data_IF_398008169477
#
_entry.id   IF_398008169477
#
_cell.length_a   1.000
_cell.length_b   1.000
_cell.length_c   1.000
_cell.angle_alpha   90.00
_cell.angle_beta   90.00
_cell.angle_gamma   90.00
#
_symmetry.space_group_name_H-M   'P 1'
#
loop_
_entity.id
_entity.type
_entity.pdbx_description
1 polymer ?
#
# COMPACT_ATOMS: atom_id res chain seq x y z
N UNK A 1 -8.25 -7.20 17.58
CA UNK A 1 -7.98 -7.73 16.67
C UNK A 1 -6.79 -8.26 16.09
N UNK A 2 -5.97 -7.83 15.98
CA UNK A 2 -4.92 -7.69 15.48
C UNK A 2 -3.80 -8.46 16.85
N UNK A 3 -4.35 -8.46 17.74
CA UNK A 3 -3.30 -8.60 19.00
C UNK A 3 -2.97 -10.42 19.16
N UNK A 4 -4.17 -10.83 18.56
CA UNK A 4 -3.38 -12.41 18.17
C UNK A 4 -2.45 -12.80 17.38
N UNK A 5 -1.96 -11.34 16.48
CA UNK A 5 -0.89 -11.51 15.35
C UNK A 5 0.42 -10.52 15.86
N UNK A 6 0.10 -9.93 16.69
CA UNK A 6 1.11 -8.68 17.06
C UNK A 6 1.17 -8.12 18.76
N UNK A 7 2.42 -8.19 18.55
CA UNK A 7 2.58 -7.92 20.32
C UNK A 7 3.39 -6.46 19.94
N UNK A 8 3.37 -5.10 20.59
CA UNK A 8 4.09 -4.34 20.41
C UNK A 8 4.84 -4.15 22.26
N UNK A 9 5.69 -3.41 22.32
CA UNK A 9 6.35 -3.05 23.77
C UNK A 9 6.60 -1.57 23.57
N UNK A 10 5.81 -0.62 24.07
CA UNK A 10 6.14 0.78 24.10
C UNK A 10 7.28 1.07 25.19
N UNK A 11 7.38 2.36 25.05
CA UNK A 11 8.39 3.54 26.62
C UNK A 11 7.60 4.21 26.71
N UNK A 12 7.96 4.68 27.65
CA UNK A 12 7.18 5.99 28.36
C UNK A 12 6.28 6.87 27.43
N UNK A 13 6.81 7.14 25.85
CA UNK A 13 5.95 8.14 25.51
C UNK A 13 5.32 7.47 24.66
N UNK A 14 4.77 6.33 24.26
CA UNK A 14 4.56 5.94 23.32
C UNK A 14 5.05 4.88 22.24
N UNK A 15 6.42 5.68 22.13
CA UNK A 15 7.49 4.97 21.30
C UNK A 15 7.68 3.58 21.36
N UNK A 16 7.44 2.43 20.01
CA UNK A 16 7.44 1.21 19.85
C UNK A 16 9.04 0.92 20.00
N UNK A 17 9.25 0.23 21.16
CA UNK A 17 10.79 -0.65 20.66
C UNK A 17 10.69 -1.82 20.72
N UNK A 18 10.13 -2.30 20.57
CA UNK A 18 9.50 -4.10 19.90
C UNK A 18 8.41 -4.55 19.45
N UNK A 19 8.34 -4.83 17.96
CA UNK A 19 7.02 -5.53 17.29
C UNK A 19 7.39 -6.85 17.07
N UNK A 20 6.56 -7.49 17.72
CA UNK A 20 6.51 -9.22 17.58
C UNK A 20 5.33 -9.90 16.97
N UNK A 21 5.87 -10.61 15.99
CA UNK A 21 4.39 -10.73 15.01
C UNK A 21 4.22 -12.70 15.50
N UNK A 22 3.35 -13.21 15.81
CA UNK A 22 3.21 -15.14 15.72
C UNK A 22 1.77 -15.07 14.54
N UNK A 23 1.40 -16.33 14.84
CA UNK A 23 0.39 -17.38 14.25
C UNK A 23 0.66 -16.47 12.51
N UNK A 24 2.03 -16.21 12.15
CA UNK A 24 1.97 -15.44 10.80
C UNK A 24 2.04 -16.48 9.19
N UNK A 25 2.09 -17.80 10.13
CA UNK A 25 2.20 -19.03 9.02
C UNK A 25 0.66 -18.98 8.32
N UNK A 26 -0.20 -18.77 9.34
CA UNK A 26 -1.90 -19.05 9.01
C UNK A 26 -2.31 -17.78 8.63
N UNK A 27 -1.46 -16.22 8.85
CA UNK A 27 -2.24 -15.46 8.18
C UNK A 27 -2.73 -15.06 6.92
N UNK A 28 -3.86 -14.46 6.95
CA UNK A 28 -4.71 -14.26 5.54
C UNK A 28 -5.65 -12.50 5.97
N UNK A 29 -5.47 -11.78 5.64
CA UNK A 29 -5.45 -10.49 6.23
C UNK A 29 -7.24 -10.16 5.88
N UNK A 30 -7.49 -11.01 4.62
CA UNK A 30 -9.22 -10.85 4.48
C UNK A 30 -10.18 -11.25 5.49
N UNK A 31 -9.83 -12.57 5.66
CA UNK A 31 -9.98 -13.58 7.05
C UNK A 31 -9.97 -12.80 8.32
N UNK A 32 -8.81 -12.37 8.65
CA UNK A 32 -8.15 -12.80 9.94
C UNK A 32 -8.58 -11.08 10.29
N UNK A 33 -7.99 -10.19 9.82
CA UNK A 33 -8.53 -8.78 10.48
C UNK A 33 -9.95 -8.23 9.50
N UNK A 34 -10.33 -8.47 8.16
CA UNK A 34 -11.26 -7.67 7.53
C UNK A 34 -12.55 -8.06 8.08
N UNK A 35 -12.95 -9.48 8.17
CA UNK A 35 -13.99 -10.21 8.51
C UNK A 35 -13.87 -10.27 9.63
N UNK A 36 -13.07 -10.49 10.59
CA UNK A 36 -13.14 -10.52 12.16
C UNK A 36 -13.57 -9.20 12.57
N UNK A 37 -12.97 -7.80 12.01
CA UNK A 37 -13.41 -6.23 12.15
C UNK A 37 -15.36 -6.57 11.93
N UNK A 38 -15.71 -7.26 11.02
CA UNK A 38 -16.60 -7.13 10.10
C UNK A 38 -17.79 -8.02 11.38
N UNK A 39 -17.27 -9.01 12.08
CA UNK A 39 -17.87 -9.88 12.81
C UNK A 39 -18.30 -9.42 14.20
N UNK A 40 -17.24 -7.96 14.67
CA UNK A 40 -16.88 -7.79 16.09
C UNK A 40 -18.01 -6.25 16.04
N UNK A 41 -17.50 -5.63 15.00
CA UNK A 41 -18.04 -4.13 14.64
C UNK A 41 -18.48 -4.24 13.25
N UNK A 42 -19.74 -4.65 12.85
CA UNK A 42 -20.21 -4.64 11.78
C UNK A 42 -20.76 -3.21 10.89
N UNK A 43 -21.02 -2.59 11.81
CA UNK A 43 -21.11 -0.84 11.35
C UNK A 43 -20.41 0.18 11.18
N UNK A 44 -19.20 -0.39 11.77
CA UNK A 44 -17.95 0.44 11.96
C UNK A 44 -17.50 1.03 10.64
N UNK A 45 -16.98 2.10 9.99
CA UNK A 45 -16.83 2.61 8.68
C UNK A 45 -15.38 2.10 8.34
N UNK A 46 -15.07 1.30 7.55
CA UNK A 46 -13.76 0.96 6.61
C UNK A 46 -13.56 2.06 5.81
N UNK A 47 -14.47 2.58 5.00
CA UNK A 47 -13.87 3.01 3.31
C UNK A 47 -15.06 4.31 3.40
N UNK A 48 -14.60 5.76 3.27
CA UNK A 48 -15.45 6.38 2.76
C UNK A 48 -14.69 7.11 1.41
N UNK A 49 -15.22 6.90 0.46
CA UNK A 49 -14.97 7.82 -0.96
C UNK A 49 -15.49 8.84 -1.53
N UNK A 50 -15.11 9.41 -2.20
CA UNK A 50 -15.62 10.58 -3.13
C UNK A 50 -15.11 10.67 -4.51
N UNK A 51 -16.02 10.12 -5.60
CA UNK A 51 -15.79 10.39 -6.89
C UNK A 51 -15.32 11.46 -6.92
N UNK A 52 -14.92 11.35 -8.51
CA UNK A 52 -14.20 12.81 -9.12
C UNK A 52 -16.21 13.99 -9.64
N UNK A 53 -17.09 13.18 -9.19
CA UNK A 53 -18.23 14.05 -9.29
C UNK A 53 -18.57 14.38 -8.23
N UNK A 54 -18.06 14.08 -7.01
CA UNK A 54 -18.43 14.60 -5.95
C UNK A 54 -19.06 13.25 -5.15
N UNK A 55 -19.78 12.78 -5.22
CA UNK A 55 -20.56 11.06 -5.21
C UNK A 55 -19.90 10.78 -4.18
N UNK A 56 -20.43 11.00 -2.68
CA UNK A 56 -20.27 10.59 -1.37
C UNK A 56 -20.90 9.01 -1.33
N UNK A 57 -19.54 7.64 -0.66
CA UNK A 57 -20.16 6.40 -0.59
C UNK A 57 -19.21 6.07 0.25
N UNK A 58 -19.94 5.30 1.60
CA UNK A 58 -19.88 4.91 3.31
C UNK A 58 -19.79 3.48 2.97
N UNK A 59 -18.81 2.81 3.18
CA UNK A 59 -18.83 1.30 3.39
C UNK A 59 -18.25 1.18 5.18
N UNK A 60 -18.91 0.19 5.56
CA UNK A 60 -18.93 -0.28 6.87
C UNK A 60 -18.28 -1.99 6.85
N UNK A 61 -17.16 -2.28 7.64
CA UNK A 61 -16.32 -2.99 7.34
C UNK A 61 -17.54 -4.28 6.92
N UNK A 62 -19.18 -4.44 7.44
CA UNK A 62 -19.88 -5.54 6.90
C UNK A 62 -20.20 -5.49 5.20
N UNK A 63 -20.03 -4.23 5.11
CA UNK A 63 -20.42 -4.22 3.37
C UNK A 63 -19.25 -4.17 3.17
N UNK A 64 -18.18 -4.24 3.06
CA UNK A 64 -16.49 -4.78 2.65
C UNK A 64 -16.69 -6.16 2.90
N UNK A 65 -16.95 -6.59 3.74
CA UNK A 65 -17.08 -8.04 4.15
C UNK A 65 -18.01 -8.84 3.28
N UNK A 66 -18.97 -8.50 3.05
CA UNK A 66 -20.34 -8.92 1.61
C UNK A 66 -19.81 -8.82 0.59
N UNK A 67 -19.11 -7.42 0.04
CA UNK A 67 -18.67 -7.53 -1.37
C UNK A 67 -17.77 -8.06 -1.56
N UNK A 68 -16.26 -8.35 -0.62
CA UNK A 68 -15.32 -9.23 -0.89
C UNK A 68 -15.39 -10.48 -1.17
N UNK A 69 -16.75 -10.89 -0.45
CA UNK A 69 -17.48 -12.37 -0.51
C UNK A 69 -17.85 -12.58 -1.85
N UNK A 70 -18.77 -11.65 -2.39
CA UNK A 70 -19.26 -11.84 -3.87
C UNK A 70 -18.15 -12.11 -4.88
N UNK A 71 -17.42 -10.67 -4.28
CA UNK A 71 -16.20 -10.64 -5.41
C UNK A 71 -14.90 -11.96 -5.56
N UNK A 72 -15.10 -12.63 -4.83
CA UNK A 72 -14.51 -13.90 -4.63
C UNK A 72 -15.38 -14.95 -5.07
N UNK A 73 -16.70 -15.24 -4.61
CA UNK A 73 -17.47 -16.40 -5.93
C UNK A 73 -17.07 -16.20 -7.12
N UNK A 74 -17.45 -14.55 -7.39
CA UNK A 74 -17.47 -14.35 -8.65
C UNK A 74 -16.31 -15.03 -9.62
N UNK A 75 -15.08 -14.56 -8.76
CA UNK A 75 -13.71 -14.85 -9.86
C UNK A 75 -13.62 -16.47 -9.68
N UNK A 76 -13.88 -17.37 -8.39
CA UNK A 76 -14.37 -18.20 -8.78
C UNK A 76 -15.05 -19.08 -9.71
N UNK A 77 -16.34 -18.54 -10.15
CA UNK A 77 -16.91 -18.45 -11.32
C UNK A 77 -16.55 -18.63 -12.68
N UNK A 78 -15.57 -17.72 -12.88
CA UNK A 78 -14.45 -17.51 -13.98
C UNK A 78 -13.78 -18.58 -14.04
N UNK A 79 -13.24 -19.42 -12.94
CA UNK A 79 -12.01 -20.63 -13.17
C UNK A 79 -10.66 -20.17 -12.46
N UNK A 80 -11.03 -18.75 -11.84
CA UNK A 80 -9.82 -18.28 -11.42
C UNK A 80 -9.45 -19.16 -10.36
N UNK A 81 -8.42 -19.46 -9.38
CA UNK A 81 -7.56 -20.60 -8.53
C UNK A 81 -7.16 -19.46 -7.98
N UNK A 82 -6.64 -20.55 -6.37
CA UNK A 82 -5.48 -20.10 -5.79
C UNK A 82 -4.16 -20.04 -6.54
N UNK A 83 -3.36 -18.69 -6.36
CA UNK A 83 -1.92 -19.00 -7.18
C UNK A 83 -1.88 -18.34 -8.55
N UNK A 84 -3.13 -18.19 -9.44
CA UNK A 84 -3.20 -17.67 -10.31
C UNK A 84 -2.99 -16.01 -10.10
N UNK A 85 -2.74 -15.54 -10.85
CA UNK A 85 -2.12 -13.96 -11.51
C UNK A 85 -3.13 -13.43 -11.99
N UNK A 86 -3.91 -11.94 -11.20
CA UNK A 86 -4.96 -11.43 -11.74
C UNK A 86 -4.40 -10.00 -11.56
N UNK A 87 -4.70 -9.38 -12.53
CA UNK A 87 -3.98 -7.53 -12.69
C UNK A 87 -4.95 -6.92 -12.40
N UNK A 88 -4.54 -5.71 -11.33
CA UNK A 88 -5.77 -4.50 -11.64
C UNK A 88 -4.97 -3.49 -11.70
N UNK A 89 -6.05 -2.78 -12.41
CA UNK A 89 -5.58 -1.31 -13.05
C UNK A 89 -6.60 -0.46 -12.96
N UNK A 90 -6.71 -0.16 -11.57
CA UNK A 90 -8.41 0.09 -11.28
C UNK A 90 -8.34 1.49 -10.60
N UNK A 91 -7.17 2.56 -10.12
CA UNK A 91 -6.53 3.71 -9.64
C UNK A 91 -7.22 3.73 -8.27
N UNK A 92 -8.29 4.92 -8.00
CA UNK A 92 -8.59 4.94 -6.92
C UNK A 92 -10.56 4.20 -6.87
N UNK A 93 -10.64 3.65 -7.84
CA UNK A 93 -11.63 3.60 -7.50
C UNK A 93 -12.53 2.87 -6.19
N UNK A 94 -13.27 2.74 -5.98
CA UNK A 94 -13.77 2.08 -4.62
C UNK A 94 -13.94 0.48 -4.74
N UNK A 95 -14.28 0.05 -5.99
CA UNK A 95 -14.09 -1.35 -6.23
C UNK A 95 -12.77 -1.88 -5.64
N UNK A 96 -11.92 -1.32 -5.94
CA UNK A 96 -10.29 -1.87 -5.84
C UNK A 96 -10.26 -2.24 -4.10
N UNK A 97 -10.85 -2.09 -3.24
CA UNK A 97 -11.33 -2.90 -1.87
C UNK A 97 -11.41 -4.06 -2.00
N UNK A 98 -12.51 -4.34 -2.17
CA UNK A 98 -13.26 -5.09 -2.27
C UNK A 98 -12.73 -6.76 -3.29
N UNK A 99 -12.32 -5.96 -4.33
CA UNK A 99 -11.57 -7.01 -5.35
C UNK A 99 -10.51 -7.55 -4.95
N UNK A 100 -9.68 -6.95 -4.03
CA UNK A 100 -8.38 -7.34 -3.80
C UNK A 100 -8.85 -8.19 -2.46
N UNK A 101 -9.89 -7.64 -1.53
CA UNK A 101 -9.75 -9.04 -0.63
C UNK A 101 -10.49 -10.35 -1.78
N UNK A 102 -11.45 -9.95 -2.27
CA UNK A 102 -12.24 -10.98 -2.99
C UNK A 102 -10.89 -12.22 -3.46
N UNK A 103 -9.95 -11.45 -4.23
CA UNK A 103 -8.81 -11.90 -4.63
C UNK A 103 -7.83 -13.18 -3.06
N UNK A 104 -7.56 -12.16 -2.38
CA UNK A 104 -7.38 -12.18 -1.03
C UNK A 104 -8.17 -13.77 -0.54
N UNK A 105 -9.11 -13.95 -0.76
CA UNK A 105 -9.88 -14.65 0.07
C UNK A 105 -9.84 -16.48 -0.78
N UNK A 106 -9.93 -15.93 -2.22
CA UNK A 106 -9.82 -17.16 -2.90
C UNK A 106 -8.42 -17.15 -3.72
N UNK A 107 -7.57 -16.71 -2.91
CA UNK A 107 -5.94 -17.09 -2.49
C UNK A 107 -5.20 -16.95 -4.34
N UNK A 108 -5.69 -15.63 -5.10
CA UNK A 108 -5.29 -15.39 -6.27
C UNK A 108 -4.21 -14.38 -6.01
N UNK A 109 -3.26 -14.13 -6.80
CA UNK A 109 -2.19 -13.30 -6.62
C UNK A 109 -2.57 -11.45 -7.40
N UNK A 110 -2.47 -10.92 -6.52
CA UNK A 110 -2.88 -9.25 -7.10
C UNK A 110 -1.65 -9.09 -7.75
N UNK A 111 -2.22 -8.59 -8.85
CA UNK A 111 -1.05 -7.61 -9.76
C UNK A 111 -1.03 -6.52 -9.82
N UNK A 112 -0.71 -5.61 -9.36
CA UNK A 112 -1.42 -4.22 -9.56
C UNK A 112 -0.26 -3.58 -10.48
N UNK A 113 -0.72 -2.93 -10.89
CA UNK A 113 -0.30 -1.99 -12.07
C UNK A 113 -1.66 -0.14 -12.05
N UNK A 114 -0.54 0.65 -12.81
CA UNK A 114 -0.83 1.93 -13.04
C UNK A 114 -1.97 2.25 -14.67
N UNK A 115 -2.55 3.09 -14.68
CA UNK A 115 -3.35 3.07 -15.76
C UNK A 115 -2.94 4.23 -16.53
N UNK A 116 -1.76 4.17 -16.71
CA UNK A 116 -1.14 4.88 -17.46
C UNK A 116 0.08 3.87 -18.61
N UNK A 117 -0.36 2.89 -18.53
CA UNK A 117 0.26 1.55 -19.69
C UNK A 117 -0.15 1.98 -20.50
N UNK A 118 0.73 1.47 -21.93
CA UNK A 118 0.19 1.07 -23.34
C UNK A 118 0.52 -0.40 -23.49
N UNK A 119 0.02 -0.31 -24.42
CA UNK A 119 -0.26 -1.69 -25.26
C UNK A 119 1.03 -2.75 -24.96
N UNK A 120 2.05 -1.99 -25.47
CA UNK A 120 3.61 -2.71 -25.50
C UNK A 120 3.70 -2.87 -23.61
N UNK A 121 3.34 -2.11 -22.68
CA UNK A 121 3.73 -2.50 -21.50
C UNK A 121 2.86 -3.53 -20.93
N UNK A 122 1.71 -3.39 -21.45
CA UNK A 122 0.72 -4.54 -20.98
C UNK A 122 0.91 -5.96 -21.32
N UNK A 123 1.55 -5.78 -22.80
CA UNK A 123 1.76 -7.56 -23.33
C UNK A 123 3.62 -7.94 -22.38
N UNK A 124 4.42 -7.03 -22.10
CA UNK A 124 5.31 -7.34 -21.27
C UNK A 124 4.72 -8.24 -20.05
N UNK A 125 4.21 -7.23 -19.29
CA UNK A 125 3.83 -7.46 -17.89
C UNK A 125 2.73 -8.93 -18.05
N UNK A 126 1.57 -8.59 -19.17
CA UNK A 126 1.00 -9.87 -19.14
C UNK A 126 1.68 -11.44 -19.58
N UNK A 127 2.85 -11.22 -20.27
CA UNK A 127 3.77 -12.23 -19.82
C UNK A 127 4.41 -12.62 -18.90
N UNK A 128 5.12 -11.42 -18.58
CA UNK A 128 6.03 -11.43 -17.56
C UNK A 128 5.69 -12.18 -15.89
N UNK A 129 4.54 -12.02 -15.70
CA UNK A 129 3.51 -12.60 -14.46
C UNK A 129 2.92 -13.47 -15.10
N UNK A 130 2.18 -13.97 -16.15
CA UNK A 130 1.50 -14.96 -16.40
C UNK A 130 0.31 -14.35 -15.74
N UNK A 131 -0.07 -14.02 -16.60
CA UNK A 131 -1.53 -12.59 -16.26
C UNK A 131 -2.91 -13.51 -16.73
N UNK A 132 -4.20 -14.21 -16.28
CA UNK A 132 -5.01 -14.71 -16.94
C UNK A 132 -6.08 -13.61 -16.61
N UNK A 133 -6.09 -12.96 -16.35
CA UNK A 133 -7.18 -12.07 -15.63
C UNK A 133 -7.26 -10.85 -15.56
N UNK A 134 -7.76 -9.48 -16.25
CA UNK A 134 -7.30 -8.07 -15.78
C UNK A 134 -8.62 -7.47 -15.72
N UNK A 135 -8.77 -7.09 -14.55
CA UNK A 135 -9.70 -5.58 -13.64
C UNK A 135 -9.27 -4.50 -14.33
N UNK A 136 -9.69 -3.84 -15.14
CA UNK A 136 -9.72 -2.44 -16.04
C UNK A 136 -10.70 -1.52 -15.40
N UNK A 137 -10.56 -0.41 -15.48
CA UNK A 137 -11.01 0.90 -15.13
C UNK A 137 -11.77 1.41 -17.06
N UNK A 138 -13.00 1.83 -16.37
CA UNK A 138 -13.41 1.86 -17.95
C UNK A 138 -12.92 3.43 -18.53
N UNK A 139 -12.40 4.25 -17.34
CA UNK A 139 -11.78 5.83 -17.82
C UNK A 139 -10.67 5.66 -18.62
N UNK A 140 -10.65 6.23 -20.02
CA UNK A 140 -9.94 7.19 -20.56
C UNK A 140 -9.41 5.92 -21.73
N UNK A 141 -7.89 5.99 -21.64
CA UNK A 141 -7.72 5.02 -22.92
C UNK A 141 -7.04 3.58 -22.72
N UNK A 142 -6.74 3.09 -21.24
CA UNK A 142 -6.54 2.22 -20.53
C UNK A 142 -6.98 0.76 -21.11
N UNK A 143 -8.73 0.50 -21.07
CA UNK A 143 -8.96 -0.61 -21.67
C UNK A 143 -8.66 -1.03 -22.92
N UNK A 144 -8.51 0.35 -23.77
CA UNK A 144 -7.95 -0.07 -25.25
C UNK A 144 -6.82 -0.66 -25.31
N UNK A 145 -5.88 -0.23 -24.64
CA UNK A 145 -4.32 -0.60 -25.16
C UNK A 145 -4.11 -1.98 -24.30
N UNK A 146 -5.06 -2.22 -23.03
CA UNK A 146 -4.98 -3.32 -22.77
C UNK A 146 -5.58 -4.49 -23.30
N UNK A 147 -6.52 -4.40 -24.12
CA UNK A 147 -7.36 -4.86 -25.17
C UNK A 147 -6.48 -5.27 -26.32
N UNK A 148 -5.84 -4.47 -26.92
CA UNK A 148 -4.91 -4.75 -27.82
C UNK A 148 -3.84 -5.63 -27.20
N UNK A 149 -2.82 -5.30 -26.39
CA UNK A 149 -2.31 -6.64 -25.56
C UNK A 149 -2.82 -7.70 -24.98
N UNK A 150 -4.14 -7.75 -24.95
CA UNK A 150 -4.47 -9.46 -24.44
C UNK A 150 -4.76 -9.72 -26.11
N UNK A 151 -5.08 -9.75 -27.23
CA UNK A 151 -5.36 -10.40 -28.35
C UNK A 151 -4.20 -10.69 -28.53
N UNK A 152 -2.47 -10.69 -28.27
CA UNK A 152 -1.95 -10.84 -28.68
C UNK A 152 -1.13 -12.11 -27.24
N UNK A 153 -2.17 -12.07 -26.10
CA UNK A 153 -1.56 -13.03 -25.31
C UNK A 153 -2.96 -13.91 -24.92
N UNK A 154 -3.10 -15.49 -25.56
CA UNK A 154 -3.75 -15.72 -25.40
C UNK A 154 -4.08 -16.45 -24.13
N UNK A 155 -3.22 -16.19 -22.86
CA UNK A 155 -3.58 -16.67 -21.54
C UNK A 155 -4.96 -15.94 -20.84
N UNK A 156 -4.77 -14.59 -21.56
CA UNK A 156 -5.83 -13.49 -20.98
C UNK A 156 -7.15 -14.02 -21.30
N UNK A 157 -7.45 -14.95 -20.54
CA UNK A 157 -8.76 -15.39 -20.74
C UNK A 157 -9.92 -14.39 -20.16
N UNK A 158 -10.21 -13.53 -19.23
CA UNK A 158 -11.12 -12.68 -18.76
C UNK A 158 -10.99 -11.34 -18.27
N UNK A 159 -11.38 -10.47 -19.41
CA UNK A 159 -11.51 -9.50 -19.46
C UNK A 159 -12.90 -8.95 -18.73
N UNK A 160 -12.14 -8.03 -17.51
CA UNK A 160 -13.04 -7.13 -16.76
C UNK A 160 -13.36 -5.98 -16.90
N UNK A 161 -14.45 -5.32 -16.98
CA UNK A 161 -14.29 -3.66 -16.97
C UNK A 161 -15.26 -3.21 -15.38
N UNK A 162 -14.64 -2.30 -15.16
CA UNK A 162 -14.96 -1.87 -13.67
C UNK A 162 -15.01 -0.13 -14.03
N UNK A 163 -16.59 0.01 -13.05
CA UNK A 163 -16.70 1.33 -13.45
C UNK A 163 -17.31 2.07 -14.83
N UNK A 164 -18.27 1.12 -15.94
CA UNK A 164 -18.75 1.07 -16.77
C UNK A 164 -18.80 0.25 -17.43
N UNK A 165 -18.95 -0.13 -18.80
CA UNK A 165 -19.58 -1.20 -19.47
C UNK A 165 -18.26 -1.05 -20.72
N UNK A 166 -17.80 -2.13 -21.25
CA UNK A 166 -17.35 -2.44 -22.98
C UNK A 166 -17.58 -3.45 -23.11
N UNK A 167 -17.73 -3.33 -25.20
CA UNK A 167 -18.25 -4.85 -25.64
C UNK A 167 -16.97 -5.76 -25.59
N UNK A 168 -17.28 -6.97 -25.30
CA UNK A 168 -16.71 -8.02 -25.36
C UNK A 168 -15.50 -8.21 -24.19
N UNK A 169 -16.22 -7.27 -22.92
CA UNK A 169 -15.36 -7.35 -21.57
C UNK A 169 -16.52 -7.45 -20.25
N UNK A 170 -16.28 -8.38 -19.95
CA UNK A 170 -17.32 -8.61 -18.25
C UNK A 170 -17.66 -7.16 -17.28
N UNK A 171 -19.07 -6.92 -16.98
CA UNK A 171 -19.23 -6.12 -16.07
C UNK A 171 -18.71 -6.23 -14.47
N UNK A 172 -17.62 -6.29 -13.90
CA UNK A 172 -17.26 -6.27 -12.78
C UNK A 172 -18.83 -5.71 -11.57
N UNK A 173 -19.01 -4.89 -11.79
CA UNK A 173 -20.20 -3.86 -11.07
C UNK A 173 -21.43 -4.82 -11.12
N UNK A 174 -21.75 -5.56 -12.15
CA UNK A 174 -23.27 -6.22 -12.66
C UNK A 174 -23.20 -7.54 -12.23
N UNK A 175 -21.85 -8.18 -12.64
CA UNK A 175 -21.59 -9.52 -12.46
C UNK A 175 -21.56 -10.20 -10.80
N UNK A 176 -20.83 -9.39 -10.34
CA UNK A 176 -20.31 -9.87 -8.87
C UNK A 176 -21.45 -9.39 -7.92
N UNK A 177 -22.10 -8.42 -8.21
CA UNK A 177 -23.56 -8.43 -7.34
C UNK A 177 -24.38 -9.58 -7.40
N UNK A 178 -24.76 -10.26 -8.77
CA UNK A 178 -26.03 -11.38 -8.41
C UNK A 178 -24.90 -12.94 -7.15
N UNK A 179 -24.08 -12.62 -7.27
CA UNK A 179 -22.99 -13.89 -6.22
C UNK A 179 -23.50 -13.69 -4.64
N UNK A 180 -23.37 -14.99 -3.92
CA UNK A 180 -23.59 -15.02 -2.92
C UNK A 180 -22.28 -13.71 -1.65
N UNK A 181 -22.99 -13.48 -0.79
CA UNK A 181 -22.25 -12.50 0.43
C UNK A 181 -21.60 -13.69 1.33
N UNK A 182 -21.77 -14.73 0.88
CA UNK A 182 -20.76 -15.78 1.92
C UNK A 182 -20.01 -16.23 1.41
N UNK A 183 -18.92 -16.55 1.67
CA UNK A 183 -18.00 -17.24 1.22
C UNK A 183 -16.62 -17.70 2.85
N UNK A 184 -17.20 -19.53 2.48
CA UNK A 184 -16.05 -19.84 3.38
C UNK A 184 -14.97 -19.91 3.47
N UNK A 185 -13.77 -19.74 4.60
CA UNK A 185 -12.99 -20.02 4.07
C UNK A 185 -12.07 -21.38 3.95
N UNK A 186 -11.65 -21.72 2.89
CA UNK A 186 -11.15 -22.56 2.61
C UNK A 186 -10.27 -23.49 3.80
N UNK A 187 -9.78 -25.09 3.39
CA UNK A 187 -9.15 -25.54 4.86
C UNK A 187 -7.59 -24.94 4.09
N UNK A 188 -7.71 -25.16 2.82
CA UNK A 188 -5.87 -24.99 2.20
C UNK A 188 -5.95 -23.38 1.65
N UNK A 189 -6.81 -22.63 2.41
CA UNK A 189 -6.99 -21.44 1.89
C UNK A 189 -5.17 -20.33 2.22
N UNK A 190 -4.99 -19.63 0.83
CA UNK A 190 -3.60 -19.13 0.85
C UNK A 190 -3.50 -18.25 1.97
N UNK A 191 -2.03 -18.15 2.79
CA UNK A 191 -2.02 -17.81 3.65
C UNK A 191 0.00 -17.66 3.85
N UNK A 192 0.16 -16.76 4.84
CA UNK A 192 1.66 -16.96 5.30
C UNK A 192 2.49 -16.65 4.55
N UNK A 193 3.60 -17.81 4.08
CA UNK A 193 4.25 -17.23 2.67
C UNK A 193 4.06 -17.44 1.58
N UNK A 194 2.31 -17.37 1.26
CA UNK A 194 1.87 -17.94 0.08
C UNK A 194 2.12 -16.41 -0.73
N UNK A 195 2.19 -16.34 -2.03
CA UNK A 195 2.15 -15.01 -2.74
C UNK A 195 0.95 -14.08 -2.52
N UNK A 196 1.10 -13.34 -2.01
CA UNK A 196 -0.27 -12.60 -2.17
C UNK A 196 -0.25 -11.12 -3.05
N UNK A 197 0.78 -10.56 -3.43
CA UNK A 197 0.72 -9.66 -4.45
C UNK A 197 2.09 -9.59 -5.08
N UNK A 198 1.93 -8.47 -6.70
CA UNK A 198 3.15 -8.39 -7.03
C UNK A 198 3.15 -7.05 -7.73
N UNK A 199 4.38 -6.18 -7.72
CA UNK A 199 4.24 -4.94 -8.18
C UNK A 199 5.16 -4.82 -9.11
N UNK A 200 5.52 -4.30 -10.41
CA UNK A 200 6.48 -4.24 -11.07
C UNK A 200 6.79 -3.09 -10.46
N UNK A 201 8.43 -2.84 -10.58
CA UNK A 201 9.26 -2.39 -10.20
C UNK A 201 10.17 -1.48 -11.51
N UNK A 202 10.54 -0.12 -11.51
CA UNK A 202 11.07 0.00 -12.54
C UNK A 202 13.18 -0.27 -12.17
N UNK A 203 13.37 -0.79 -13.22
CA UNK A 203 15.00 -1.38 -13.44
C UNK A 203 15.65 -0.14 -13.65
N UNK A 204 17.10 -0.42 -13.42
CA UNK A 204 18.44 0.56 -13.92
C UNK A 204 18.30 -0.30 -15.90
N UNK A 205 18.32 -1.28 -15.74
CA UNK A 205 18.43 -2.06 -17.13
C UNK A 205 17.18 -2.70 -17.73
N UNK A 206 16.42 -1.45 -18.52
CA UNK A 206 15.74 -2.35 -19.42
C UNK A 206 14.42 -2.18 -19.19
N UNK A 207 13.48 -3.94 -18.84
CA UNK A 207 11.99 -4.20 -18.34
C UNK A 207 12.20 -3.87 -17.10
N UNK A 208 10.97 -3.82 -16.46
CA UNK A 208 10.51 -3.77 -15.01
C UNK A 208 10.71 -5.25 -14.32
N UNK A 209 11.11 -5.06 -13.16
CA UNK A 209 11.54 -6.58 -12.02
C UNK A 209 9.80 -6.16 -11.90
N UNK A 210 9.31 -7.83 -10.95
CA UNK A 210 7.92 -7.84 -9.98
C UNK A 210 8.72 -8.19 -8.53
N UNK A 211 8.41 -7.45 -7.95
CA UNK A 211 8.41 -7.63 -6.74
C UNK A 211 7.33 -8.60 -6.17
N UNK A 212 8.23 -9.94 -5.81
CA UNK A 212 6.53 -10.52 -4.89
C UNK A 212 6.95 -10.47 -3.21
N UNK A 213 5.21 -10.63 -2.74
CA UNK A 213 4.98 -9.90 -1.34
C UNK A 213 4.53 -10.86 -0.95
N UNK A 214 4.15 -11.89 0.21
CA UNK A 214 3.28 -12.89 0.98
C UNK A 214 2.27 -12.09 2.03
N UNK A 215 0.96 -13.33 2.27
CA UNK A 215 0.40 -12.46 3.36
C UNK A 215 1.17 -11.73 4.72
N UNK A 216 2.27 -11.95 4.66
CA UNK A 216 2.48 -11.76 5.62
C UNK A 216 3.14 -9.94 5.68
N UNK A 217 3.28 -9.33 4.30
CA UNK A 217 3.24 -8.52 3.91
C UNK A 217 2.76 -7.22 4.64
N UNK A 218 1.25 -7.33 4.81
CA UNK A 218 -0.18 -6.81 5.12
C UNK A 218 0.31 -6.95 7.00
N UNK A 219 1.00 -7.17 7.65
CA UNK A 219 1.48 -7.40 9.15
C UNK A 219 2.22 -6.72 9.16
N UNK A 220 3.65 -6.31 8.04
CA UNK A 220 4.53 -5.20 8.38
C UNK A 220 3.79 -3.79 7.65
N UNK A 221 3.00 -3.91 7.88
CA UNK A 221 2.43 -2.49 7.56
C UNK A 221 2.02 -1.79 8.77
N UNK A 222 1.42 -2.83 9.92
CA UNK A 222 0.71 -2.26 11.05
C UNK A 222 1.78 -0.63 11.89
N UNK A 223 3.19 -1.23 11.95
CA UNK A 223 3.98 0.28 12.66
C UNK A 223 3.88 1.20 11.23
N UNK A 224 4.00 1.18 10.22
CA UNK A 224 3.25 2.31 9.25
C UNK A 224 2.33 3.13 9.81
N UNK A 225 1.13 2.39 10.21
CA UNK A 225 -0.57 2.65 10.23
C UNK A 225 -0.08 3.56 11.51
N UNK A 226 0.22 2.71 12.50
CA UNK A 226 0.21 2.80 14.26
C UNK A 226 0.96 4.13 14.56
N UNK A 227 2.21 4.09 14.18
CA UNK A 227 3.30 4.55 14.57
C UNK A 227 3.90 5.66 13.82
N UNK A 228 3.80 5.75 12.36
CA UNK A 228 4.38 6.78 11.64
C UNK A 228 3.12 7.54 11.30
N UNK A 229 1.90 6.63 10.53
CA UNK A 229 0.75 7.70 10.39
C UNK A 229 0.11 8.13 11.41
N UNK A 230 -0.04 7.14 12.92
CA UNK A 230 -0.66 7.33 13.76
C UNK A 230 -2.02 7.54 13.54
N UNK A 231 -2.13 6.62 12.83
CA UNK A 231 -3.61 6.72 12.44
C UNK A 231 -4.72 6.51 13.77
N UNK A 232 -5.99 6.94 13.32
CA UNK A 232 -7.10 7.10 14.59
C UNK A 232 -8.15 6.57 13.90
N UNK A 233 -8.84 5.11 15.04
CA UNK A 233 -9.99 4.40 14.95
C UNK A 233 -11.02 5.05 14.59
N UNK A 234 -11.19 5.84 15.47
CA UNK A 234 -12.41 7.23 15.42
C UNK A 234 -12.50 8.11 14.63
N UNK A 235 -11.29 8.34 13.58
CA UNK A 235 -10.80 9.19 12.20
C UNK A 235 -10.93 8.88 11.09
N UNK A 236 -10.50 9.81 10.09
CA UNK A 236 -9.89 9.49 9.02
C UNK A 236 -8.63 9.24 8.12
N UNK A 237 -8.24 8.81 7.52
CA UNK A 237 -6.65 8.70 7.32
C UNK A 237 -7.14 8.59 5.99
N UNK A 238 -6.27 9.73 5.04
CA UNK A 238 -6.01 10.31 3.69
C UNK A 238 -4.58 9.91 3.52
N UNK A 239 -4.45 9.68 2.68
CA UNK A 239 -3.27 8.74 1.93
C UNK A 239 -3.35 9.43 0.14
N UNK A 240 -2.30 10.27 -0.31
CA UNK A 240 -2.58 10.67 -1.80
C UNK A 240 -2.08 9.84 -2.16
N UNK A 241 -2.44 8.53 -3.03
CA UNK A 241 -1.53 7.95 -3.74
C UNK A 241 -2.36 6.90 -4.98
N UNK A 242 -1.89 6.85 -6.23
CA UNK A 242 -2.51 5.77 -7.26
C UNK A 242 -2.56 4.21 -6.70
N UNK A 243 -3.26 3.05 -6.46
CA UNK A 243 -3.36 1.55 -6.16
C UNK A 243 -2.62 1.06 -7.11
N UNK A 244 -1.89 1.52 -8.26
CA UNK A 244 -0.78 0.81 -9.10
C UNK A 244 0.69 0.95 -8.21
N UNK A 245 0.54 1.59 -7.20
CA UNK A 245 2.44 1.98 -6.32
C UNK A 245 1.98 1.70 -5.50
N UNK A 246 3.19 1.06 -4.66
CA UNK A 246 3.17 0.15 -3.30
C UNK A 246 3.05 0.84 -2.55
N UNK A 247 3.37 2.50 -2.58
CA UNK A 247 2.84 3.45 -1.36
C UNK A 247 1.20 3.46 -1.10
N UNK A 248 0.36 3.22 -1.90
CA UNK A 248 -1.21 3.15 -1.61
C UNK A 248 -0.95 1.79 -0.73
N UNK A 249 -0.50 0.98 -0.84
CA UNK A 249 -0.77 0.10 0.32
C UNK A 249 -0.17 0.07 1.55
N UNK A 250 0.53 0.89 1.81
CA UNK A 250 1.69 1.77 3.48
C UNK A 250 -0.07 2.96 3.57
N UNK A 251 -0.68 3.33 2.86
CA UNK A 251 -1.59 4.43 3.28
C UNK A 251 -3.07 4.19 2.89
N UNK A 252 -3.39 3.38 2.21
CA UNK A 252 -4.43 3.29 1.69
C UNK A 252 -5.70 1.72 1.57
N UNK A 253 -4.79 0.95 2.64
CA UNK A 253 -4.94 -0.46 2.83
C UNK A 253 -4.68 -1.11 4.44
N UNK A 254 -3.74 -2.08 4.53
CA UNK A 254 -3.28 -3.33 5.44
C UNK A 254 -3.21 -2.35 6.30
N UNK A 255 -2.18 -1.70 6.87
CA UNK A 255 -1.96 -1.31 7.99
C UNK A 255 -3.00 -0.48 8.78
N UNK A 256 -3.74 0.15 7.62
CA UNK A 256 -4.81 1.32 8.58
C UNK A 256 -6.01 0.47 8.84
N UNK A 257 -6.81 -0.69 8.46
CA UNK A 257 -7.84 -1.73 8.67
C UNK A 257 -7.29 -2.24 9.51
N UNK A 258 -5.65 -2.99 9.76
CA UNK A 258 -5.11 -3.70 11.26
C UNK A 258 -5.49 -2.96 12.09
N UNK A 259 -5.52 -1.52 12.35
CA UNK A 259 -5.59 -0.57 13.32
C UNK A 259 -7.23 -0.12 13.14
N UNK A 260 -8.02 -0.90 12.92
CA UNK A 260 -9.70 -0.45 12.45
C UNK A 260 -8.94 0.80 11.93
N UNK A 261 -8.89 1.39 11.49
CA UNK A 261 -8.69 2.98 11.30
C UNK A 261 -9.42 3.38 9.75
N UNK A 262 -10.65 4.13 9.69
CA UNK A 262 -11.00 3.88 8.54
C UNK A 262 -10.00 4.83 7.25
N UNK A 263 -10.34 4.83 6.08
CA UNK A 263 -9.69 5.11 4.76
C UNK A 263 -10.48 6.48 4.16
N UNK A 264 -10.16 7.64 3.94
CA UNK A 264 -10.99 8.39 3.29
C UNK A 264 -10.20 8.43 1.83
N UNK A 265 -10.79 8.18 0.69
CA UNK A 265 -10.53 8.28 -0.76
C UNK A 265 -11.05 9.02 -1.43
N UNK A 266 -10.75 9.87 -1.78
CA UNK A 266 -10.81 10.90 -3.22
C UNK A 266 -10.46 10.74 -4.50
N UNK A 267 -11.29 10.40 -5.54
CA UNK A 267 -10.87 9.46 -6.75
C UNK A 267 -11.04 10.61 -7.74
N UNK A 268 -10.06 11.33 -7.31
CA UNK A 268 -10.19 12.43 -8.97
C UNK A 268 -9.61 12.42 -9.93
N UNK A 269 -9.76 12.65 -11.37
CA UNK A 269 -9.21 12.61 -11.86
C UNK A 269 -8.04 13.27 -12.34
N UNK A 270 -8.23 14.55 -12.23
CA UNK A 270 -6.41 15.57 -12.13
C UNK A 270 -6.59 15.67 -10.81
N UNK A 271 -5.65 15.67 -9.96
CA UNK A 271 -5.10 16.36 -8.75
C UNK A 271 -5.21 18.05 -9.06
N UNK A 272 -6.11 18.53 -8.26
CA UNK A 272 -6.01 20.02 -7.73
C UNK A 272 -6.34 20.36 -6.53
N UNK A 273 -5.49 21.05 -6.00
CA UNK A 273 -5.00 21.38 -4.23
C UNK A 273 -6.92 21.98 -4.01
N UNK A 274 -7.20 23.03 -4.73
CA UNK A 274 -8.18 23.61 -4.66
C UNK A 274 -9.39 22.73 -4.42
N UNK A 275 -9.60 21.42 -5.11
CA UNK A 275 -10.90 20.55 -4.65
C UNK A 275 -10.65 19.73 -3.19
N UNK A 276 -9.43 19.47 -2.83
CA UNK A 276 -9.05 18.39 -1.91
C UNK A 276 -9.00 19.11 -0.48
N UNK A 277 -8.02 20.54 -0.50
CA UNK A 277 -7.90 21.37 0.63
C UNK A 277 -9.49 21.63 1.29
N UNK A 278 -10.56 21.68 1.09
CA UNK A 278 -11.73 21.85 1.49
C UNK A 278 -12.63 20.88 2.30
N UNK A 279 -12.17 19.79 1.83
CA UNK A 279 -12.35 17.84 2.19
C UNK A 279 -11.81 17.88 3.43
N UNK A 280 -11.16 18.55 3.84
CA UNK A 280 -10.08 18.10 5.58
C UNK A 280 -11.04 18.79 6.46
N UNK A 281 -12.01 19.78 6.39
CA UNK A 281 -12.54 20.28 7.64
C UNK A 281 -13.96 19.23 7.44
N UNK A 282 -14.63 19.93 5.91
CA UNK A 282 -15.50 19.05 5.63
C UNK A 282 -15.94 17.25 6.25
N UNK A 283 -14.66 17.11 5.89
CA UNK A 283 -14.62 15.56 6.40
C UNK A 283 -14.03 14.67 7.44
N UNK A 284 -13.33 15.91 8.70
CA UNK A 284 -12.75 15.82 9.68
C UNK A 284 -11.61 14.66 9.73
N UNK A 285 -10.48 14.99 8.42
CA UNK A 285 -9.71 14.46 7.61
C UNK A 285 -8.69 14.53 9.35
N UNK A 286 -8.31 13.26 9.77
CA UNK A 286 -7.66 13.35 10.91
C UNK A 286 -6.22 12.72 10.65
N UNK A 287 -5.65 12.31 9.76
CA UNK A 287 -4.48 12.03 9.59
C UNK A 287 -4.16 12.10 7.95
N UNK A 288 -2.79 12.60 7.48
CA UNK A 288 -2.63 12.51 6.23
C UNK A 288 -0.86 12.25 5.68
N UNK A 289 -1.19 11.91 4.62
CA UNK A 289 0.09 11.84 3.49
C UNK A 289 -0.11 11.87 2.51
N UNK A 290 1.03 12.26 1.63
CA UNK A 290 1.31 13.03 0.23
C UNK A 290 2.87 12.91 0.28
N UNK A 291 3.31 12.58 -1.37
CA UNK A 291 3.98 12.45 -1.85
C UNK A 291 4.49 14.25 -1.71
N UNK A 292 5.80 14.54 -2.00
CA UNK A 292 6.37 15.86 -2.00
C UNK A 292 5.96 16.39 -3.28
N UNK A 293 5.65 15.72 -4.11
CA UNK A 293 5.19 16.72 -5.34
C UNK A 293 3.73 17.25 -5.14
N UNK A 294 3.15 16.15 -4.59
CA UNK A 294 1.64 16.81 -3.98
C UNK A 294 1.62 18.03 -3.27
N UNK A 295 2.27 17.72 -1.88
CA UNK A 295 2.66 18.92 -0.90
C UNK A 295 2.85 20.22 -2.01
N UNK A 296 3.99 20.19 -2.32
CA UNK A 296 4.32 21.46 -3.38
C UNK A 296 2.89 22.23 -4.28
N UNK A 297 2.42 21.32 -4.56
CA UNK A 297 1.05 21.39 -5.62
C UNK A 297 0.02 22.07 -4.60
N UNK A 298 0.27 21.55 -3.61
CA UNK A 298 -1.03 22.21 -2.15
C UNK A 298 -0.73 23.55 -1.83
N UNK A 299 0.66 23.85 -2.22
CA UNK A 299 1.03 24.95 -1.07
C UNK A 299 1.21 26.28 -2.15
N UNK A 300 0.99 26.11 -3.57
CA UNK A 300 0.46 26.73 -4.66
C UNK A 300 -0.81 27.49 -3.99
N UNK A 301 -1.39 26.44 -3.62
CA UNK A 301 -2.65 27.16 -3.49
C UNK A 301 -2.48 28.05 -1.85
N UNK A 302 -3.18 29.16 -1.27
CA UNK A 302 -3.07 29.34 -0.26
C UNK A 302 -3.77 28.74 0.90
N UNK A 303 -2.81 27.91 1.74
CA UNK A 303 -3.48 26.94 2.52
C UNK A 303 -4.24 27.53 3.62
N UNK A 304 -3.74 28.73 3.91
CA UNK A 304 -4.02 29.48 5.46
C UNK A 304 -5.54 29.88 5.45
N UNK A 305 -5.75 29.83 4.02
CA UNK A 305 -7.48 29.70 3.80
C UNK A 305 -8.64 29.14 3.67
N UNK A 306 -8.03 27.74 4.27
CA UNK A 306 -8.47 26.74 4.44
C UNK A 306 -8.24 26.07 6.26
N UNK A 307 -9.41 25.50 6.67
CA UNK A 307 -9.14 24.76 7.89
C UNK A 307 -9.16 23.55 7.70
N UNK A 308 -7.22 23.18 8.24
CA UNK A 308 -6.46 21.73 8.22
C UNK A 308 -6.65 21.76 10.08
N UNK A 309 -7.74 22.06 10.83
CA UNK A 309 -7.32 21.69 12.43
C UNK A 309 -8.02 20.40 12.88
N UNK A 310 -7.96 19.16 11.89
CA UNK A 310 -8.33 18.55 12.46
C UNK A 310 -7.56 17.43 12.20
N UNK A 311 -6.63 17.63 11.25
CA UNK A 311 -5.19 17.10 10.99
C UNK A 311 -4.30 17.01 12.57
N UNK A 312 -3.98 15.81 12.78
CA UNK A 312 -3.21 15.79 13.62
C UNK A 312 -1.65 14.82 13.53
N UNK A 313 -1.80 14.57 12.02
CA UNK A 313 -0.21 14.29 12.27
C UNK A 313 -0.61 14.56 10.33
N UNK A 314 1.02 14.91 9.95
CA UNK A 314 1.41 14.66 8.73
C UNK A 314 2.21 13.99 8.37
N UNK A 315 2.64 13.27 7.23
CA UNK A 315 3.66 12.27 6.96
C UNK A 315 3.78 12.61 5.21
N UNK A 316 5.05 12.40 4.91
CA UNK A 316 5.63 12.02 3.25
C UNK A 316 6.92 11.38 3.08
N UNK A 317 6.81 10.75 2.14
CA UNK A 317 7.72 9.72 1.58
C UNK A 317 7.85 9.32 -0.03
N UNK A 318 8.89 9.30 -0.39
CA UNK A 318 8.89 9.06 -1.99
C UNK A 318 10.30 9.88 -2.14
N UNK A 319 10.38 10.79 -1.81
CA UNK A 319 11.39 11.86 -2.29
C UNK A 319 11.88 13.17 -1.05
N UNK A 320 13.16 13.64 -0.85
CA UNK A 320 12.98 14.63 -0.01
C UNK A 320 12.24 15.90 0.03
N UNK A 321 11.91 16.20 0.72
CA UNK A 321 11.03 16.94 1.08
C UNK A 321 11.76 18.44 0.74
N UNK A 322 11.14 19.91 0.13
CA UNK A 322 11.43 20.75 -0.14
C UNK A 322 11.53 21.54 1.64
N UNK A 323 12.25 22.48 2.12
CA UNK A 323 12.18 23.12 3.12
C UNK A 323 11.29 24.23 3.39
N UNK A 324 10.88 24.68 2.32
CA UNK A 324 9.71 25.86 1.68
C UNK A 324 8.46 25.10 2.04
N UNK A 325 8.55 24.06 1.22
CA UNK A 325 7.01 23.69 1.39
C UNK A 325 6.82 23.34 3.02
N UNK A 326 7.79 22.72 4.16
CA UNK A 326 7.87 21.93 5.03
C UNK A 326 7.23 23.70 5.83
N UNK A 327 8.30 24.72 5.53
CA UNK A 327 7.62 25.63 5.88
C UNK A 327 6.10 26.24 6.62
N UNK A 328 5.73 26.62 4.60
CA UNK A 328 4.39 26.75 4.42
C UNK A 328 3.53 25.84 5.61
N UNK A 329 3.82 24.40 5.27
CA UNK A 329 2.39 23.55 5.97
C UNK A 329 2.72 24.05 7.92
N UNK A 330 4.03 24.34 8.54
CA UNK A 330 3.84 23.97 9.40
C UNK A 330 3.09 25.78 9.96
N UNK A 331 3.69 26.76 9.46
CA UNK A 331 2.92 27.95 8.95
C UNK A 331 0.96 28.32 9.27
N UNK A 332 1.01 27.12 8.70
CA UNK A 332 -0.66 27.24 7.87
C UNK A 332 -1.34 25.85 9.55
N UNK A 333 -0.42 25.01 9.91
CA UNK A 333 -1.17 24.09 10.58
C UNK A 333 -0.72 23.65 12.03
N UNK A 334 0.49 24.27 12.21
CA UNK A 334 1.68 24.31 13.11
C UNK A 334 1.99 22.55 13.93
N UNK A 335 1.71 22.78 12.49
CA UNK A 335 2.20 20.73 12.35
C UNK A 335 3.99 20.68 11.75
N UNK A 336 4.42 19.51 12.13
CA UNK A 336 5.61 18.94 11.44
C UNK A 336 5.07 18.05 10.75
N UNK A 337 6.08 18.37 8.91
CA UNK A 337 5.79 17.19 7.99
C UNK A 337 6.90 15.68 8.39
N UNK A 338 6.22 14.92 8.65
CA UNK A 338 7.61 13.63 9.26
C UNK A 338 7.59 12.96 8.14
N UNK A 339 9.04 12.83 7.93
CA UNK A 339 9.13 11.99 6.76
C UNK A 339 9.92 10.49 7.44
N UNK A 340 9.72 9.50 6.13
CA UNK A 340 9.97 8.39 6.28
C UNK A 340 10.63 7.56 4.82
N UNK A 341 11.19 6.17 4.66
CA UNK A 341 11.93 5.96 4.37
C UNK A 341 11.48 4.19 3.75
N UNK A 342 11.41 3.78 2.74
CA UNK A 342 10.91 2.14 2.42
C UNK A 342 10.91 2.62 0.74
N UNK A 343 10.45 1.22 0.16
CA UNK A 343 10.96 1.04 -1.39
C UNK A 343 9.74 0.53 -1.22
N UNK A 344 9.25 -0.63 -2.45
CA UNK A 344 8.36 -1.41 -3.01
C UNK A 344 8.81 -2.45 -2.74
N UNK A 345 9.76 -3.22 -2.72
CA UNK A 345 10.49 -4.08 -2.24
C UNK A 345 10.08 -3.99 0.08
N UNK A 346 9.70 -3.18 0.35
CA UNK A 346 9.66 -2.94 1.80
C UNK A 346 8.28 -2.27 1.81
N UNK A 347 7.96 -2.68 3.50
CA UNK A 347 7.13 -1.29 3.56
C UNK A 347 7.74 -0.36 4.76
N UNK A 348 7.68 0.70 5.35
CA UNK A 348 8.21 1.51 6.05
C UNK A 348 9.38 0.91 6.95
N UNK A 349 10.44 1.25 6.25
CA UNK A 349 11.86 0.82 7.17
C UNK A 349 12.52 1.84 7.84
N UNK A 350 12.35 3.05 7.88
CA UNK A 350 12.98 4.06 8.35
C UNK A 350 12.02 5.24 8.65
N UNK A 351 11.48 5.67 9.75
CA UNK A 351 10.78 6.79 9.76
C UNK A 351 10.77 7.59 11.19
N UNK A 352 10.28 8.94 10.99
CA UNK A 352 9.75 9.71 12.48
C UNK A 352 8.37 8.99 12.76
N UNK A 353 8.88 8.06 14.01
CA UNK A 353 7.83 7.70 14.97
C UNK A 353 7.03 8.18 16.13
N UNK A 354 5.78 8.13 16.06
CA UNK A 354 4.89 8.44 17.09
C UNK A 354 5.71 9.13 18.50
N UNK A 355 5.50 9.73 19.82
CA UNK A 355 6.79 9.83 20.43
C UNK A 355 7.89 10.09 20.91
N UNK A 356 8.33 9.99 19.73
CA UNK A 356 10.04 10.10 19.38
C UNK A 356 10.56 11.35 18.98
N UNK A 357 11.66 12.00 19.61
CA UNK A 357 12.01 13.23 18.95
C UNK A 357 12.06 13.01 17.01
N UNK A 358 11.79 14.02 16.73
CA UNK A 358 11.67 14.35 15.36
C UNK A 358 13.51 15.06 15.08
N UNK A 359 13.66 15.20 13.82
CA UNK A 359 14.29 16.18 12.99
C UNK A 359 13.98 16.45 11.40
N UNK A 360 13.71 18.01 11.17
CA UNK A 360 13.86 18.18 9.91
C UNK A 360 14.88 18.46 9.03
N UNK A 361 14.09 17.37 8.31
CA UNK A 361 14.78 16.79 6.80
C UNK A 361 15.35 15.34 6.90
N UNK A 362 15.21 14.84 8.23
CA UNK A 362 15.72 13.52 8.32
C UNK A 362 14.60 12.22 7.91
N UNK A 363 15.25 10.96 7.27
CA UNK A 363 14.39 10.40 7.55
C UNK A 363 13.56 9.78 8.98
N UNK A 364 14.52 9.96 10.15
CA UNK A 364 14.12 9.28 11.46
C UNK A 364 15.07 8.16 11.79
N UNK A 365 14.49 7.11 12.54
CA UNK A 365 15.19 5.72 12.76
C UNK A 365 14.43 5.24 12.00
N UNK A 366 15.55 4.42 12.29
CA UNK A 366 14.69 2.44 11.90
C UNK A 366 13.75 2.04 12.57
N UNK A 367 12.75 1.49 12.15
CA UNK A 367 11.71 1.08 12.34
C UNK A 367 11.34 -0.38 12.98
N UNK A 368 11.47 -1.03 14.62
CA UNK A 368 11.70 -2.06 15.52
C UNK A 368 11.68 -2.98 14.83
N UNK A 369 10.38 -3.50 13.48
CA UNK A 369 10.22 -4.59 12.78
C UNK A 369 11.86 -4.79 11.95
N UNK A 370 12.37 -3.99 11.29
CA UNK A 370 13.66 -4.32 10.71
C UNK A 370 15.36 -3.56 11.61
N UNK A 371 16.20 -4.64 10.83
CA UNK A 371 17.85 -4.38 11.79
C UNK A 371 18.23 -3.88 10.53
N UNK A 372 18.75 -2.83 10.61
CA UNK A 372 18.63 -1.77 9.65
C UNK A 372 20.17 -1.22 10.02
N UNK A 373 21.39 -1.43 9.15
CA UNK A 373 22.17 -0.65 9.44
C UNK A 373 22.98 0.02 7.84
N UNK A 374 23.70 0.68 7.93
CA UNK A 374 24.53 1.22 6.85
C UNK A 374 25.68 0.74 6.39
N UNK A 375 26.28 0.31 5.31
CA UNK A 375 26.90 -0.93 5.15
C UNK A 375 28.01 0.28 3.85
N UNK A 376 29.40 0.17 4.18
CA UNK A 376 30.40 0.85 3.69
C UNK A 376 30.32 0.13 2.66
N UNK A 377 31.47 -0.05 1.25
CA UNK A 377 31.36 -0.65 -0.34
C UNK A 377 32.45 -2.17 0.29
N UNK A 378 32.77 -1.75 1.70
CA UNK A 378 34.01 -2.79 1.82
C UNK A 378 33.07 -3.85 2.88
N UNK A 379 31.92 -3.53 3.08
CA UNK A 379 31.04 -4.50 3.74
C UNK A 379 30.74 -4.16 5.36
N UNK A 380 31.43 -2.89 5.90
CA UNK A 380 31.68 -2.68 7.13
C UNK A 380 30.28 -1.76 7.87
N UNK A 381 30.14 -2.01 8.44
CA UNK A 381 29.52 -0.93 9.64
C UNK A 381 29.83 0.62 9.71
N UNK A 382 28.93 1.53 8.97
CA UNK A 382 29.11 2.74 9.05
C UNK A 382 29.48 3.77 9.57
N UNK A 383 30.82 4.35 10.28
CA UNK A 383 30.49 5.23 11.54
C UNK A 383 29.35 6.57 11.33
N UNK A 384 29.26 7.31 12.40
CA UNK A 384 28.31 8.70 12.47
C UNK A 384 29.08 9.38 11.58
N UNK A 385 27.87 9.80 10.64
CA UNK A 385 28.51 10.79 9.44
C UNK A 385 29.07 9.81 8.50
N UNK A 386 29.41 9.00 8.59
CA UNK A 386 29.93 7.99 7.26
C UNK A 386 29.03 7.72 6.07
N UNK A 387 28.65 7.87 4.87
CA UNK A 387 27.73 7.03 4.06
C UNK A 387 28.28 5.85 3.78
N UNK A 388 27.01 5.95 3.56
CA UNK A 388 27.32 4.03 3.09
C UNK A 388 25.68 3.76 2.92
N UNK A 389 25.39 2.45 2.02
CA UNK A 389 24.37 1.92 1.44
C UNK A 389 23.51 1.05 3.06
N UNK A 390 21.74 2.08 2.49
CA UNK A 390 21.37 1.27 3.64
C UNK A 390 20.50 -0.12 3.52
N UNK A 391 20.77 -0.86 4.52
CA UNK A 391 21.12 -2.38 4.09
C UNK A 391 20.24 -3.22 5.07
N UNK A 392 19.24 -4.02 5.13
CA UNK A 392 18.54 -4.42 6.23
C UNK A 392 18.70 -6.13 6.54
N UNK A 393 19.13 -6.42 7.68
CA UNK A 393 20.06 -7.32 8.14
C UNK A 393 19.16 -9.17 8.28
N UNK A 394 19.12 -9.63 7.44
CA UNK A 394 18.16 -10.67 7.20
C UNK A 394 18.80 -12.41 7.43
N UNK A 395 20.10 -12.50 8.51
CA UNK A 395 20.70 -13.55 8.71
C UNK A 395 19.95 -14.91 9.74
N UNK A 396 18.94 -13.93 10.56
CA UNK A 396 18.37 -14.88 11.59
C UNK A 396 16.66 -15.03 10.84
N UNK A 397 16.47 -14.21 10.21
CA UNK A 397 15.01 -14.02 9.78
C UNK A 397 14.52 -13.10 8.55
N UNK A 398 13.77 -13.57 7.75
CA UNK A 398 13.34 -12.07 7.09
C UNK A 398 12.17 -11.38 7.73
N UNK A 399 11.69 -10.30 7.84
CA UNK A 399 11.29 -8.91 8.74
C UNK A 399 9.64 -9.50 7.74
N UNK A 400 8.49 -9.59 8.58
CA UNK A 400 7.30 -9.13 7.42
C UNK A 400 7.38 -8.42 6.28
N UNK A 401 8.03 -7.26 6.37
CA UNK A 401 7.42 -6.68 5.15
C UNK A 401 8.15 -6.75 4.63
N UNK A 402 9.02 -6.89 4.61
CA UNK A 402 10.12 -7.22 3.32
C UNK A 402 9.72 -8.59 2.23
N UNK A 403 10.03 -7.96 0.62
CA UNK A 403 9.55 -9.08 0.01
C UNK A 403 10.27 -10.29 -0.12
N UNK A 404 9.47 -11.29 -0.61
CA UNK A 404 9.44 -12.58 -1.24
C UNK A 404 11.17 -12.61 -1.98
N UNK A 405 11.21 -11.45 -2.86
CA UNK A 405 12.06 -11.86 -3.80
C UNK A 405 11.61 -11.26 -5.19
N UNK A 406 12.55 -11.21 -6.29
CA UNK A 406 11.60 -10.54 -7.37
C UNK A 406 11.52 -11.98 -8.56
N UNK A 407 10.19 -12.15 -8.63
CA UNK A 407 9.29 -13.12 -9.47
C UNK A 407 9.95 -13.92 -10.56
N UNK A 408 10.34 -15.17 -10.41
CA UNK A 408 10.97 -15.67 -11.83
C UNK A 408 12.09 -14.87 -12.13
N UNK A 409 13.12 -14.30 -11.19
CA UNK A 409 14.26 -13.35 -11.75
C UNK A 409 15.33 -13.89 -10.05
N UNK A 410 15.61 -14.83 -10.29
CA UNK A 410 16.68 -15.67 -8.47
C UNK A 410 18.12 -14.87 -9.22
N UNK A 411 18.40 -14.79 -10.32
CA UNK A 411 19.79 -13.70 -10.49
C UNK A 411 19.55 -12.30 -10.04
N UNK A 412 18.45 -11.86 -10.13
CA UNK A 412 17.93 -10.47 -10.12
C UNK A 412 17.96 -10.33 -8.02
N UNK A 413 17.29 -11.73 -7.71
CA UNK A 413 17.10 -11.11 -6.41
C UNK A 413 18.66 -11.41 -5.54
N UNK A 414 19.67 -12.52 -6.00
CA UNK A 414 20.54 -12.45 -5.47
C UNK A 414 21.74 -11.32 -5.38
N UNK A 415 21.52 -10.15 -6.51
CA UNK A 415 22.63 -9.31 -6.50
C UNK A 415 21.81 -8.14 -5.45
N UNK A 416 20.42 -8.34 -5.27
CA UNK A 416 20.01 -7.41 -4.27
C UNK A 416 20.15 -7.91 -2.58
N UNK A 417 19.71 -9.16 -2.35
CA UNK A 417 20.08 -10.34 -1.15
C UNK A 417 20.76 -10.84 -0.86
N UNK A 418 21.99 -11.00 -0.42
CA UNK A 418 23.45 -11.43 -0.11
C UNK A 418 24.25 -11.10 1.33
N UNK A 419 24.96 -11.72 1.30
CA UNK A 419 25.63 -11.93 2.60
C UNK A 419 24.59 -11.25 3.66
N UNK A 420 24.14 -12.06 3.78
CA UNK A 420 22.87 -12.19 5.42
C UNK A 420 22.23 -10.74 5.53
N UNK A 421 21.87 -9.94 4.16
CA UNK A 421 21.62 -8.45 3.99
C UNK A 421 20.51 -8.09 2.74
N UNK A 422 19.53 -7.91 2.80
CA UNK A 422 18.82 -7.07 1.29
C UNK A 422 19.71 -5.61 1.61
N UNK A 423 20.29 -5.49 0.47
CA UNK A 423 20.75 -4.34 0.18
C UNK A 423 19.65 -3.51 -0.80
N UNK A 424 19.51 -2.18 -0.23
CA UNK A 424 18.10 -1.42 -0.21
C UNK A 424 18.71 -0.85 -2.06
N UNK A 425 20.47 -0.39 -2.28
CA UNK A 425 20.54 0.61 -3.21
C UNK A 425 20.43 1.99 -3.17
N UNK A 426 20.26 2.21 -1.65
CA UNK A 426 19.89 4.00 -1.67
C UNK A 426 20.82 4.21 -0.62
N UNK A 427 21.50 5.34 -0.44
CA UNK A 427 22.69 5.57 0.53
C UNK A 427 22.41 6.66 1.40
N UNK A 428 22.90 6.30 2.64
CA UNK A 428 22.42 7.25 3.68
C UNK A 428 23.30 7.33 4.69
N UNK A 429 23.56 8.29 5.76
CA UNK A 429 24.06 8.55 6.68
C UNK A 429 23.34 8.31 7.62
N UNK A 430 23.95 7.69 9.09
CA UNK A 430 23.55 8.53 10.36
C UNK A 430 24.70 9.36 11.89
N UNK A 431 23.47 10.09 12.09
CA UNK A 431 24.06 10.98 12.88
C UNK A 431 24.76 10.17 14.23
N UNK A 432 25.11 11.18 14.75
CA UNK A 432 25.79 10.69 16.24
C UNK A 432 24.39 9.96 17.40
N UNK A 433 23.12 10.61 17.22
CA UNK A 433 22.01 9.99 17.95
C UNK A 433 20.96 9.39 17.13
N UNK A 434 22.03 8.71 16.01
CA UNK A 434 20.88 7.49 15.51
C UNK A 434 19.87 7.95 13.85
N UNK A 435 19.61 9.13 13.94
CA UNK A 435 18.64 9.88 12.71
C UNK A 435 19.48 9.73 11.36
N UNK A 436 18.76 9.14 10.46
CA UNK A 436 19.02 8.84 9.02
C UNK A 436 19.02 9.87 8.24
N UNK A 437 19.81 10.32 7.45
CA UNK A 437 19.59 11.08 6.76
C UNK A 437 20.53 10.98 4.67
#
# INVERSE_FOLDING_TARGET
>A
VYTKFIDVTEDDNGTPTEIKFKNTDKFNFAYDIVDAIADKAPDKLALLHISADKQERRFSFKDIKKRSSQAANYFKSLGIKKGDRVMLVLGRHYQFWYAMLGLHKLGAVAVLAMNQLLEHDFEYRFNAAGINTILCTSKGDTAHQAELAAAKCPQVINKIIVDGEREGWRSFDEESALFSSHFDRPADAACGDDTMLMFFTSGTTGYPKIAAHSYRYALGHFHTAKYWHNVDPDGLHLTISDTGWAKAMWGKFYGQWICEAPLFVYDFDRFNAADILPMFAKYHITTFCAPPTMLRMMVKEDISKYDLSSVRRMTTAGEALNPEVYRQFKKATGLSILEGFGQTETTMVIGNLTGAESRIGSMGKPAPIYDVDILTPDGKSAAAGESGEICIRTADSAPCGLFKGYYHDEAKTAEVWHDGYYHTGDVAWRDEDGFYW
#
